data_IF_791282088740
#
_entry.id   IF_791282088740
#
_cell.length_a   1.000
_cell.length_b   1.000
_cell.length_c   1.000
_cell.angle_alpha   90.00
_cell.angle_beta   90.00
_cell.angle_gamma   90.00
#
_symmetry.space_group_name_H-M   'P 1'
#
loop_
_entity.id
_entity.type
_entity.pdbx_description
1 polymer ?
#
# COMPACT_ATOMS: atom_id res chain seq x y z
N UNK A 1 -31.86 -6.56 -21.60
CA UNK A 1 -30.74 -7.14 -20.59
C UNK A 1 -29.10 -6.49 -21.16
N UNK A 2 -29.06 -5.47 -20.60
CA UNK A 2 -27.87 -4.26 -20.29
C UNK A 2 -26.65 -5.37 -19.72
N UNK A 3 -25.67 -5.98 -19.98
CA UNK A 3 -25.05 -6.33 -19.00
C UNK A 3 -23.83 -5.00 -18.71
N UNK A 4 -24.09 -4.73 -17.72
CA UNK A 4 -23.31 -3.79 -17.09
C UNK A 4 -22.12 -4.73 -16.46
N UNK A 5 -21.02 -4.09 -17.67
CA UNK A 5 -19.59 -4.05 -17.07
C UNK A 5 -19.44 -3.03 -16.39
N UNK A 6 -19.35 -3.05 -14.95
CA UNK A 6 -18.65 -2.12 -14.40
C UNK A 6 -17.00 -1.47 -14.69
N UNK A 7 -17.32 -0.99 -15.65
CA UNK A 7 -15.91 -0.19 -16.02
C UNK A 7 -15.02 0.28 -14.95
N UNK A 8 -14.15 -0.24 -14.68
CA UNK A 8 -12.62 -0.16 -13.50
C UNK A 8 -12.98 1.62 -13.70
N UNK A 9 -13.61 2.65 -12.49
CA UNK A 9 -13.03 3.74 -12.78
C UNK A 9 -11.52 3.92 -12.58
N UNK A 10 -10.55 4.13 -13.15
CA UNK A 10 -9.34 4.59 -12.68
C UNK A 10 -9.34 5.55 -11.24
N UNK A 11 -8.61 5.31 -10.34
CA UNK A 11 -8.13 6.17 -9.28
C UNK A 11 -9.47 6.66 -8.26
N UNK A 12 -10.86 5.45 -8.67
CA UNK A 12 -11.65 5.48 -7.38
C UNK A 12 -12.19 4.09 -6.63
N UNK A 13 -11.14 3.61 -5.54
CA UNK A 13 -11.67 2.89 -4.71
C UNK A 13 -13.28 2.08 -4.90
N UNK A 14 -13.51 0.64 -5.29
CA UNK A 14 -15.17 0.51 -4.54
C UNK A 14 -14.74 0.28 -3.17
N UNK A 15 -16.11 1.15 -2.97
CA UNK A 15 -16.65 0.68 -1.21
C UNK A 15 -16.21 -0.69 -0.78
N UNK A 16 -15.95 -2.02 -1.83
CA UNK A 16 -15.71 -3.05 -1.42
C UNK A 16 -14.55 -2.86 -0.95
N UNK A 17 -13.34 -2.42 -0.98
CA UNK A 17 -11.79 -2.34 -0.24
C UNK A 17 -11.95 -1.17 0.53
N UNK A 18 -13.21 -0.16 0.83
CA UNK A 18 -13.10 0.80 1.21
C UNK A 18 -13.53 -0.32 2.78
N UNK A 19 -14.32 -0.80 2.67
CA UNK A 19 -14.65 -2.17 3.73
C UNK A 19 -13.97 -2.82 4.72
N UNK A 20 -13.41 -3.33 3.57
CA UNK A 20 -12.14 -4.49 4.10
C UNK A 20 -10.97 -3.62 4.77
N UNK A 21 -10.75 -2.73 4.70
CA UNK A 21 -9.93 -1.87 4.86
C UNK A 21 -10.02 -1.13 5.94
N UNK A 22 -11.38 -0.72 6.29
CA UNK A 22 -12.16 0.24 7.30
C UNK A 22 -11.92 -0.91 8.30
N UNK A 23 -12.44 -2.27 8.45
CA UNK A 23 -12.17 -3.19 9.33
C UNK A 23 -10.58 -3.37 9.59
N UNK A 24 -9.22 -2.75 9.33
CA UNK A 24 -8.34 -2.97 9.70
C UNK A 24 -7.63 -1.72 10.08
N UNK A 25 -8.87 -0.42 10.54
CA UNK A 25 -8.43 0.62 10.98
C UNK A 25 -7.10 1.23 10.26
N UNK A 26 -6.76 0.86 8.52
CA UNK A 26 -6.06 1.30 7.79
C UNK A 26 -5.55 2.68 7.55
N UNK A 27 -6.43 3.18 7.73
CA UNK A 27 -6.39 5.10 7.40
C UNK A 27 -5.13 5.50 9.38
N UNK A 28 -5.81 4.29 10.43
CA UNK A 28 -4.91 4.88 11.52
C UNK A 28 -3.26 4.65 11.39
N UNK A 29 -3.48 3.19 10.98
CA UNK A 29 -1.71 2.46 10.66
C UNK A 29 -1.30 3.55 9.35
N UNK A 30 -2.01 4.27 8.04
CA UNK A 30 -1.02 4.52 6.82
C UNK A 30 -0.52 5.88 7.47
N UNK A 31 -1.53 6.17 8.86
CA UNK A 31 -0.75 7.94 9.01
C UNK A 31 -0.16 7.95 10.30
N UNK A 32 -0.19 6.86 10.79
CA UNK A 32 1.11 6.79 12.03
C UNK A 32 2.46 6.29 11.16
N UNK A 33 2.50 5.57 10.14
CA UNK A 33 3.46 5.18 9.12
C UNK A 33 4.40 6.58 8.73
N UNK A 34 3.02 7.57 8.34
CA UNK A 34 3.64 8.99 7.70
C UNK A 34 3.85 9.70 8.68
N UNK A 35 3.82 9.77 9.94
CA UNK A 35 4.30 10.50 11.31
C UNK A 35 5.24 9.99 11.43
N UNK A 36 5.61 8.57 11.94
CA UNK A 36 7.20 8.21 12.12
C UNK A 36 7.78 8.37 12.13
N UNK A 37 7.83 9.10 10.32
CA UNK A 37 8.92 9.72 9.66
C UNK A 37 9.27 11.17 10.12
N UNK A 38 9.17 11.57 10.73
CA UNK A 38 9.17 12.82 11.49
C UNK A 38 10.04 13.33 12.48
N UNK A 39 10.63 12.19 12.97
CA UNK A 39 11.36 11.90 14.28
C UNK A 39 12.70 11.43 13.84
N UNK A 40 13.36 12.03 14.09
CA UNK A 40 14.92 11.42 13.80
C UNK A 40 15.78 12.31 15.14
N UNK A 41 16.19 10.69 15.11
CA UNK A 41 17.51 10.44 16.29
C UNK A 41 18.23 8.79 15.59
N UNK A 42 19.38 9.04 15.67
CA UNK A 42 20.60 8.12 15.72
C UNK A 42 20.89 6.69 15.09
N UNK A 43 19.60 6.35 13.72
CA UNK A 43 19.82 5.11 13.47
C UNK A 43 19.48 5.26 11.92
N UNK A 44 20.31 6.07 11.78
CA UNK A 44 20.09 6.59 9.99
C UNK A 44 20.26 5.45 9.22
N UNK A 45 19.38 5.13 8.19
CA UNK A 45 19.50 4.57 6.32
C UNK A 45 20.90 5.32 6.04
N UNK A 46 21.95 4.92 5.80
CA UNK A 46 23.03 5.41 4.98
C UNK A 46 22.91 7.13 4.05
N UNK A 47 23.65 7.52 4.68
CA UNK A 47 23.33 8.89 3.78
C UNK A 47 23.12 8.60 2.18
N UNK A 48 22.35 8.59 1.51
CA UNK A 48 21.81 7.88 0.35
C UNK A 48 20.67 6.86 -0.11
N UNK A 49 20.08 7.25 -0.78
CA UNK A 49 18.46 6.28 -0.60
C UNK A 49 18.87 5.09 -0.78
N UNK A 50 17.78 4.44 0.39
CA UNK A 50 17.84 2.94 0.30
C UNK A 50 18.23 2.44 -1.33
N UNK A 51 19.09 1.37 -1.34
CA UNK A 51 19.14 0.74 -2.84
C UNK A 51 17.22 -0.15 -2.78
N UNK A 52 16.60 0.35 -3.82
CA UNK A 52 15.25 -0.80 -3.83
C UNK A 52 15.83 -2.00 -3.65
N UNK A 53 16.57 -2.66 -3.37
CA UNK A 53 16.98 -4.05 -2.97
C UNK A 53 16.70 -4.12 -1.47
N UNK A 54 16.93 -3.10 -0.67
CA UNK A 54 16.85 -3.19 0.73
C UNK A 54 15.23 -3.26 1.41
N UNK A 55 14.06 -2.32 0.32
CA UNK A 55 13.10 -2.71 0.43
C UNK A 55 12.45 -3.70 -0.03
N UNK A 56 12.81 -4.05 -1.32
CA UNK A 56 12.52 -5.82 -1.85
C UNK A 56 13.03 -6.54 -0.74
N UNK A 57 13.90 -6.50 -0.06
CA UNK A 57 14.55 -7.65 1.09
C UNK A 57 13.67 -7.76 2.29
N UNK A 58 13.20 -6.24 2.71
CA UNK A 58 12.34 -6.24 3.80
C UNK A 58 10.95 -6.82 3.36
N UNK A 59 10.25 -6.51 2.24
CA UNK A 59 9.05 -7.05 1.86
C UNK A 59 8.94 -8.75 2.08
N UNK A 60 10.14 -8.99 1.47
CA UNK A 60 10.36 -10.85 1.18
C UNK A 60 10.46 -11.57 2.94
N UNK A 61 11.49 -10.49 3.69
CA UNK A 61 11.32 -11.09 5.13
C UNK A 61 10.06 -10.80 5.42
N UNK A 62 9.29 -9.68 5.69
CA UNK A 62 7.84 -9.78 5.92
C UNK A 62 7.04 -10.91 5.00
N UNK A 63 7.49 -12.03 4.73
CA UNK A 63 6.22 -13.08 3.22
C UNK A 63 6.15 -12.70 2.24
N UNK A 64 6.63 -11.66 1.99
CA UNK A 64 5.34 -11.29 0.41
C UNK A 64 6.50 -11.60 -0.47
N UNK A 65 5.69 -11.83 -2.11
CA UNK A 65 6.61 -12.58 -2.93
C UNK A 65 6.43 -11.07 -3.53
N UNK A 66 7.70 -11.01 -4.48
CA UNK A 66 8.00 -9.52 -4.71
C UNK A 66 8.70 -9.55 -5.82
N UNK A 67 8.43 -8.80 -7.00
CA UNK A 67 8.97 -8.74 -8.65
C UNK A 67 9.01 -7.25 -9.24
N UNK A 68 10.76 -7.20 -9.84
CA UNK A 68 11.48 -6.13 -9.73
C UNK A 68 11.14 -5.47 -10.76
N UNK A 69 10.88 -4.68 -11.35
CA UNK A 69 10.85 -3.92 -12.58
C UNK A 69 12.12 -4.15 -13.49
N UNK A 70 12.98 -4.44 -13.54
CA UNK A 70 13.83 -4.56 -14.46
C UNK A 70 15.40 -3.48 -13.23
N UNK A 71 15.80 -2.74 -13.80
CA UNK A 71 16.59 -2.01 -13.79
C UNK A 71 16.04 -0.81 -13.13
N UNK A 72 14.68 -0.65 -12.55
CA UNK A 72 14.56 1.24 -12.11
C UNK A 72 14.10 0.71 -10.27
N UNK A 73 13.30 1.85 -10.26
CA UNK A 73 13.18 2.08 -8.71
C UNK A 73 12.06 1.39 -8.26
N UNK A 74 11.02 0.59 -9.26
CA UNK A 74 9.93 0.38 -9.00
C UNK A 74 9.84 -1.35 -8.83
N UNK A 75 9.17 -1.95 -7.85
CA UNK A 75 8.78 -2.97 -8.05
C UNK A 75 7.23 -3.56 -7.55
N UNK A 76 7.17 -5.27 -7.79
CA UNK A 76 5.29 -5.40 -7.28
C UNK A 76 5.39 -6.01 -5.93
N UNK A 77 4.70 -6.15 -4.86
CA UNK A 77 4.60 -7.19 -4.20
C UNK A 77 3.50 -7.53 -4.16
N UNK A 78 3.28 -8.92 -3.91
CA UNK A 78 1.89 -10.00 -4.15
C UNK A 78 1.59 -10.46 -3.03
N UNK A 79 0.19 -10.75 -3.06
CA UNK A 79 0.10 -11.09 -2.01
C UNK A 79 -1.25 -12.23 -2.81
N UNK A 80 -1.67 -13.16 -2.23
CA UNK A 80 -2.93 -14.37 -2.77
C UNK A 80 -3.13 -14.65 -1.91
N UNK A 81 -4.55 -15.34 -2.29
CA UNK A 81 -5.69 -15.76 -1.25
C UNK A 81 -6.70 -16.46 -2.02
N UNK A 82 -6.92 -18.06 -2.20
CA UNK A 82 -7.63 -18.59 -3.24
C UNK A 82 -7.91 -17.94 -4.41
N UNK A 83 -8.80 -17.64 -5.06
CA UNK A 83 -8.94 -16.77 -6.14
C UNK A 83 -8.54 -15.39 -6.44
N UNK A 84 -8.46 -14.88 -5.17
CA UNK A 84 -7.99 -13.72 -4.97
C UNK A 84 -6.44 -13.01 -5.08
N UNK A 85 -5.76 -12.08 -6.06
CA UNK A 85 -4.73 -11.66 -5.89
C UNK A 85 -4.48 -10.21 -5.57
N UNK A 86 -3.57 -9.74 -5.04
CA UNK A 86 -3.51 -8.63 -4.60
C UNK A 86 -1.98 -7.83 -4.60
N UNK A 87 -2.02 -7.02 -5.37
CA UNK A 87 -0.79 -6.17 -5.91
C UNK A 87 -0.53 -5.15 -5.39
N UNK A 88 0.51 -5.05 -5.04
CA UNK A 88 0.95 -3.45 -4.41
C UNK A 88 2.40 -2.91 -5.52
N UNK A 89 1.90 -2.39 -6.26
CA UNK A 89 3.34 -1.58 -6.99
C UNK A 89 3.88 -0.09 -6.13
N UNK A 90 5.40 -0.42 -6.06
CA UNK A 90 5.64 0.28 -5.32
C UNK A 90 6.71 1.35 -6.58
N UNK A 91 6.74 2.05 -6.03
CA UNK A 91 8.09 3.31 -6.76
C UNK A 91 8.57 4.25 -5.61
N UNK A 92 9.85 3.91 -5.74
CA UNK A 92 10.84 4.51 -5.08
C UNK A 92 11.21 5.86 -5.55
N UNK A 93 10.77 7.20 -4.56
CA UNK A 93 11.15 8.60 -4.86
C UNK A 93 12.75 9.19 -5.05
N UNK A 94 12.86 9.77 -5.94
CA UNK A 94 14.50 10.21 -6.26
C UNK A 94 14.43 11.08 -4.68
N UNK A 95 16.16 10.54 -3.88
CA UNK A 95 16.53 11.60 -3.06
C UNK A 95 15.99 11.71 -1.60
N UNK A 96 14.51 10.89 -1.74
CA UNK A 96 13.34 10.81 -0.80
C UNK A 96 13.49 9.48 -1.07
N UNK A 97 13.22 8.63 0.35
CA UNK A 97 13.00 7.37 0.67
C UNK A 97 11.05 7.35 0.97
N UNK A 98 10.43 7.89 -0.37
CA UNK A 98 9.24 7.79 -0.24
C UNK A 98 8.92 6.52 -0.81
N UNK A 99 7.98 6.19 -0.41
CA UNK A 99 7.00 4.68 -1.24
C UNK A 99 5.75 5.48 -1.98
N UNK A 100 5.43 5.11 -2.67
CA UNK A 100 4.38 5.32 -3.89
C UNK A 100 3.97 4.32 -4.05
N UNK A 101 2.78 4.06 -3.30
CA UNK A 101 2.12 2.38 -3.46
C UNK A 101 0.67 2.79 -4.36
N UNK A 102 0.97 1.74 -5.43
CA UNK A 102 -0.66 1.42 -5.99
C UNK A 102 -0.87 0.23 -5.71
N UNK A 103 -2.39 0.46 -5.35
CA UNK A 103 -2.97 -1.46 -5.16
C UNK A 103 -3.92 -1.55 -6.10
N UNK A 104 -3.71 -2.90 -6.51
CA UNK A 104 -4.83 -3.52 -7.47
C UNK A 104 -5.55 -4.84 -6.86
N UNK A 105 -6.27 -5.10 -7.06
CA UNK A 105 -7.16 -6.71 -6.60
C UNK A 105 -7.62 -7.12 -7.62
N UNK A 106 -6.97 -8.52 -8.27
CA UNK A 106 -7.71 -8.95 -9.34
C UNK A 106 -8.66 -10.57 -8.63
N UNK A 107 -9.84 -10.51 -8.85
CA UNK A 107 -10.51 -11.87 -8.67
C UNK A 107 -10.79 -13.06 -9.59
N UNK A 108 -9.76 -14.34 -9.46
CA UNK A 108 -10.03 -14.97 -10.53
C UNK A 108 -9.53 -14.53 -11.63
N UNK A 109 -8.43 -13.86 -11.65
CA UNK A 109 -7.95 -12.98 -12.98
C UNK A 109 -8.43 -11.82 -13.29
N UNK A 110 -9.91 -11.84 -12.89
CA UNK A 110 -10.24 -10.52 -13.40
C UNK A 110 -10.02 -9.28 -12.68
N UNK A 111 -9.16 -8.02 -12.59
CA UNK A 111 -9.21 -6.65 -12.20
C UNK A 111 -10.16 -6.54 -11.47
N UNK A 112 -10.82 -6.33 -10.35
CA UNK A 112 -11.82 -5.45 -9.57
C UNK A 112 -11.62 -4.06 -9.49
N UNK A 113 -9.94 -4.04 -8.87
CA UNK A 113 -9.66 -2.75 -8.58
C UNK A 113 -8.09 -3.00 -9.44
N UNK A 114 -8.39 -1.33 -9.75
CA UNK A 114 -6.91 -0.91 -10.44
C UNK A 114 -5.90 0.05 -10.52
N UNK A 115 -4.91 0.02 -9.73
CA UNK A 115 -3.73 1.24 -9.46
C UNK A 115 -4.29 2.04 -8.65
N UNK A 116 -5.69 1.94 -7.82
CA UNK A 116 -5.56 2.38 -6.62
C UNK A 116 -4.63 3.48 -5.26
N UNK A 117 -4.62 4.71 -5.46
CA UNK A 117 -3.67 5.24 -4.48
C UNK A 117 -3.72 4.15 -3.07
N UNK A 118 -2.90 4.17 -2.30
CA UNK A 118 -2.95 3.69 -0.54
C UNK A 118 -3.27 5.18 0.18
N UNK A 119 -2.73 6.46 -0.07
CA UNK A 119 -2.88 7.31 0.14
C UNK A 119 -4.48 7.98 -0.04
N UNK A 120 -5.28 7.62 -1.16
CA UNK A 120 -6.36 7.59 -1.61
C UNK A 120 -7.41 6.95 -0.74
N UNK A 121 -7.02 5.83 -0.74
CA UNK A 121 -7.90 4.73 0.16
C UNK A 121 -7.47 5.25 1.60
N UNK A 122 -6.58 5.40 2.43
CA UNK A 122 -6.78 6.20 3.50
C UNK A 122 -7.50 7.18 4.17
N UNK A 123 -7.30 8.23 3.03
CA UNK A 123 -8.11 9.03 3.17
C UNK A 123 -10.31 9.15 3.06
N UNK A 124 -9.87 7.91 1.94
CA UNK A 124 -11.63 7.69 1.94
C UNK A 124 -12.08 6.40 3.49
N UNK A 125 -11.11 6.20 3.44
CA UNK A 125 -11.39 5.30 4.80
C UNK A 125 -11.69 5.86 5.91
N UNK A 126 -10.67 7.03 6.16
CA UNK A 126 -10.87 8.33 7.08
C UNK A 126 -12.28 8.31 7.17
N UNK A 127 -12.79 9.46 5.60
CA UNK A 127 -14.21 10.20 5.70
C UNK A 127 -15.06 9.02 5.82
N UNK A 128 -14.94 8.19 5.29
CA UNK A 128 -16.08 6.49 5.71
C UNK A 128 -16.47 6.59 7.19
N UNK A 129 -15.43 6.69 8.01
CA UNK A 129 -15.62 6.32 9.61
C UNK A 129 -15.86 7.77 10.38
N UNK A 130 -15.27 8.90 9.81
CA UNK A 130 -15.42 10.03 10.31
C UNK A 130 -15.58 11.52 8.70
N UNK A 131 -17.16 11.82 8.70
CA UNK A 131 -16.60 12.78 7.70
C UNK A 131 -16.90 14.28 7.77
N UNK A 132 -16.42 14.14 8.86
CA UNK A 132 -16.34 15.67 9.44
C UNK A 132 -14.86 15.63 9.74
N UNK A 133 -14.23 15.23 9.16
CA UNK A 133 -12.69 14.94 10.13
C UNK A 133 -12.06 16.18 9.13
N UNK A 134 -10.99 16.67 9.04
CA UNK A 134 -10.05 17.18 9.11
C UNK A 134 -9.15 16.49 7.51
N UNK A 135 -9.17 16.88 6.27
CA UNK A 135 -7.96 16.51 5.32
C UNK A 135 -6.74 16.30 5.84
N UNK A 136 -6.30 15.26 6.62
CA UNK A 136 -4.58 15.20 6.78
C UNK A 136 -3.71 15.67 5.13
N UNK A 137 -3.21 16.77 4.88
CA UNK A 137 -2.26 16.52 3.46
C UNK A 137 -1.76 15.71 3.35
N UNK A 138 -2.19 14.92 1.94
CA UNK A 138 -1.79 13.69 1.18
C UNK A 138 -0.22 13.28 1.63
N UNK A 139 -0.10 12.49 2.62
CA UNK A 139 1.37 11.97 3.01
C UNK A 139 1.45 10.73 2.44
N UNK A 140 3.05 10.76 2.46
CA UNK A 140 3.59 9.42 1.47
C UNK A 140 4.37 9.04 2.87
N UNK A 141 4.34 7.42 3.31
CA UNK A 141 5.46 7.24 4.26
C UNK A 141 6.90 7.05 3.75
N UNK A 142 7.94 7.90 5.06
CA UNK A 142 9.22 8.33 4.44
C UNK A 142 9.94 7.68 5.53
N UNK A 143 10.86 6.57 4.61
CA UNK A 143 11.69 5.54 5.50
C UNK A 143 12.96 6.01 5.89
N UNK A 144 13.37 6.45 7.32
CA UNK A 144 14.90 6.88 7.59
C UNK A 144 15.47 5.94 8.08
N UNK A 145 14.82 4.80 8.73
CA UNK A 145 15.63 3.58 9.65
C UNK A 145 15.11 2.35 8.97
N UNK A 146 16.24 1.18 9.25
CA UNK A 146 15.70 -0.06 8.81
C UNK A 146 14.34 -0.25 9.78
N UNK A 147 14.51 0.23 11.00
CA UNK A 147 12.90 0.11 12.18
C UNK A 147 11.81 0.31 11.31
N UNK A 148 12.08 1.40 10.60
CA UNK A 148 10.36 2.21 9.92
C UNK A 148 10.49 1.15 8.74
N UNK A 149 11.32 0.90 7.74
CA UNK A 149 11.22 0.15 6.81
C UNK A 149 10.51 -1.08 7.32
N UNK A 150 10.99 -1.85 8.28
CA UNK A 150 9.90 -3.56 8.57
C UNK A 150 9.15 -3.05 9.36
N UNK A 151 8.62 -2.11 10.25
CA UNK A 151 7.29 -1.76 10.62
C UNK A 151 6.56 -1.75 9.82
N UNK A 152 6.89 -0.58 8.30
CA UNK A 152 6.27 -0.47 7.27
C UNK A 152 5.89 -1.83 6.30
N UNK A 153 6.87 -2.13 5.91
CA UNK A 153 6.50 -3.83 5.34
C UNK A 153 5.95 -4.76 5.51
N UNK A 154 5.76 -4.75 6.97
CA UNK A 154 5.06 -6.03 8.03
C UNK A 154 3.59 -5.66 7.58
N UNK A 155 3.66 -4.05 7.86
CA UNK A 155 2.46 -3.77 8.64
C UNK A 155 1.05 -3.02 7.29
N UNK A 156 1.88 -3.13 5.82
CA UNK A 156 1.84 -3.21 4.66
C UNK A 156 1.54 -4.87 3.97
N UNK A 157 2.76 -5.68 4.49
CA UNK A 157 1.84 -7.24 4.04
C UNK A 157 0.59 -7.63 4.43
N UNK A 158 0.75 -7.52 5.98
CA UNK A 158 -0.83 -8.15 6.51
C UNK A 158 -2.03 -7.49 6.32
N UNK A 159 -1.86 -6.08 6.14
CA UNK A 159 -2.57 -5.46 4.74
C UNK A 159 -3.01 -6.03 3.59
N UNK A 160 -2.27 -6.21 2.58
CA UNK A 160 -2.23 -7.25 1.32
C UNK A 160 -2.74 -8.54 1.88
N UNK A 161 -2.47 -9.54 2.66
CA UNK A 161 -2.93 -10.80 3.00
C UNK A 161 -4.52 -10.79 3.45
N UNK A 162 -4.76 -9.64 4.30
CA UNK A 162 -6.11 -9.74 4.92
C UNK A 162 -7.09 -8.91 3.83
N UNK A 163 -7.00 -7.82 2.50
CA UNK A 163 -7.54 -8.03 1.76
C UNK A 163 -7.63 -8.78 0.74
N UNK A 164 -6.32 -9.84 0.15
CA UNK A 164 -6.57 -11.12 -0.43
C UNK A 164 -7.87 -12.08 0.18
N UNK A 165 -7.88 -12.16 1.66
CA UNK A 165 -8.88 -13.01 2.32
C UNK A 165 -10.13 -12.28 2.43
N UNK A 166 -10.08 -11.46 2.59
CA UNK A 166 -11.23 -10.99 2.88
C UNK A 166 -12.21 -10.17 1.67
N UNK A 167 -11.64 -9.88 0.98
CA UNK A 167 -11.90 -9.41 -0.45
C UNK A 167 -13.27 -10.16 -0.91
N UNK A 168 -14.86 -9.62 -1.22
CA UNK A 168 -15.80 -9.98 -1.33
C UNK A 168 -15.67 -10.83 -2.73
N UNK A 169 -16.12 -11.50 -3.06
CA UNK A 169 -16.13 -12.51 -4.68
C UNK A 169 -16.58 -11.94 -5.56
#
# INVERSE_FOLDING_TARGET
>A
MSDGVDEPTWGRASERIVAVLSAQDFDESYYAWCRESADTDADELPAGAPAVREFIDAFRAAGATVDRDGRTRRFTVTADAGPTAVELRCELGRGINTLSPLLSVHVAGAARERAVSLSGLARQVLFARQPDADDPLYPYPIVRTRRQLDALTVGLVRMLEAVARDYPA
#
